data_IF_224137062610
#
_entry.id   IF_224137062610
#
_cell.length_a   1.000
_cell.length_b   1.000
_cell.length_c   1.000
_cell.angle_alpha   90.00
_cell.angle_beta   90.00
_cell.angle_gamma   90.00
#
_symmetry.space_group_name_H-M   'P 1'
#
loop_
_entity.id
_entity.type
_entity.pdbx_description
1 polymer ?
#
# COMPACT_ATOMS: atom_id res chain seq x y z
N UNK A 1 35.41 -19.61 -39.91
CA UNK A 1 34.25 -19.56 -39.11
C UNK A 1 34.26 -19.33 -37.29
N UNK A 2 35.50 -19.24 -36.94
CA UNK A 2 36.03 -18.95 -35.84
C UNK A 2 35.49 -17.49 -35.36
N UNK A 3 35.96 -16.76 -35.62
CA UNK A 3 35.22 -15.26 -35.26
C UNK A 3 33.98 -14.71 -35.08
N UNK A 4 33.11 -15.26 -35.85
CA UNK A 4 31.45 -14.92 -35.44
C UNK A 4 30.59 -15.58 -34.27
N UNK A 5 31.39 -16.62 -33.48
CA UNK A 5 31.46 -17.32 -31.84
C UNK A 5 31.94 -16.48 -30.81
N UNK A 6 32.72 -15.77 -31.02
CA UNK A 6 33.58 -14.60 -29.83
C UNK A 6 33.06 -13.45 -29.82
N UNK A 7 31.96 -12.93 -30.83
CA UNK A 7 31.41 -11.91 -31.05
C UNK A 7 30.11 -12.20 -30.56
N UNK A 8 29.53 -13.39 -30.50
CA UNK A 8 27.72 -13.77 -29.78
C UNK A 8 28.29 -13.53 -28.32
N UNK A 9 29.47 -14.16 -28.11
CA UNK A 9 29.38 -14.62 -26.42
C UNK A 9 29.84 -13.10 -25.65
N UNK A 10 30.90 -12.20 -26.55
CA UNK A 10 30.77 -10.63 -25.78
C UNK A 10 29.50 -10.41 -25.64
N UNK A 11 28.48 -10.59 -27.08
CA UNK A 11 26.91 -9.40 -26.36
C UNK A 11 26.30 -10.45 -25.51
N UNK A 12 26.49 -11.43 -25.39
CA UNK A 12 25.75 -12.19 -24.59
C UNK A 12 26.31 -11.96 -22.96
N UNK A 13 27.60 -11.54 -22.64
CA UNK A 13 27.77 -11.32 -21.20
C UNK A 13 27.31 -9.45 -20.91
N UNK A 14 27.51 -8.70 -21.82
CA UNK A 14 26.99 -7.69 -21.84
C UNK A 14 25.37 -7.42 -21.66
N UNK A 15 24.14 -8.54 -22.47
CA UNK A 15 22.88 -8.41 -22.04
C UNK A 15 22.49 -8.64 -20.62
N UNK A 16 23.85 -9.98 -20.38
CA UNK A 16 23.82 -10.43 -18.51
C UNK A 16 23.82 -9.59 -17.22
N UNK A 17 24.79 -8.47 -17.71
CA UNK A 17 25.29 -7.05 -16.56
C UNK A 17 24.05 -6.02 -16.65
N UNK A 18 23.45 -6.23 -17.76
CA UNK A 18 22.44 -4.92 -17.44
C UNK A 18 21.14 -5.31 -16.74
N UNK A 19 20.92 -6.70 -16.86
CA UNK A 19 19.42 -6.77 -15.86
C UNK A 19 19.90 -6.82 -14.16
N UNK A 20 20.84 -6.63 -13.73
CA UNK A 20 21.53 -7.05 -12.38
C UNK A 20 21.24 -5.22 -11.50
N UNK A 21 20.89 -4.71 -12.49
CA UNK A 21 21.10 -3.13 -11.67
C UNK A 21 19.83 -2.34 -11.48
N UNK A 22 18.51 -3.14 -11.96
CA UNK A 22 17.13 -3.15 -12.02
C UNK A 22 16.60 -3.46 -10.80
N UNK A 23 17.22 -3.99 -10.16
CA UNK A 23 16.73 -5.02 -8.71
C UNK A 23 16.52 -4.06 -7.57
N UNK A 24 17.27 -3.20 -7.53
CA UNK A 24 17.88 -2.48 -6.43
C UNK A 24 16.45 -1.21 -5.33
N UNK A 25 15.66 -1.02 -6.24
CA UNK A 25 14.74 0.13 -6.52
C UNK A 25 13.34 -0.35 -5.12
N UNK A 26 13.33 -1.47 -4.80
CA UNK A 26 12.23 -1.57 -3.90
C UNK A 26 12.67 -2.34 -2.60
N UNK A 27 13.98 -2.25 -1.72
CA UNK A 27 14.18 -2.02 -0.74
C UNK A 27 13.78 -1.01 0.34
N UNK A 28 12.22 -1.01 1.14
CA UNK A 28 11.69 -0.41 2.12
C UNK A 28 10.35 -0.51 2.08
N UNK A 29 9.84 -0.51 1.48
CA UNK A 29 8.30 -0.23 1.20
C UNK A 29 7.82 -1.77 1.25
N UNK A 30 7.07 -1.97 2.46
CA UNK A 30 6.30 -3.24 2.65
C UNK A 30 5.03 -2.81 3.00
N UNK A 31 4.17 -3.58 2.53
CA UNK A 31 2.69 -3.86 2.37
C UNK A 31 1.95 -4.05 3.97
N UNK A 32 1.11 -3.65 4.32
CA UNK A 32 0.83 -4.41 5.94
C UNK A 32 -0.54 -4.78 6.10
N UNK A 33 -0.16 -6.06 6.85
CA UNK A 33 -1.65 -6.68 6.74
C UNK A 33 -2.96 -6.76 8.08
N UNK A 34 -3.80 -6.86 7.68
CA UNK A 34 -4.58 -6.45 9.17
C UNK A 34 -4.53 -7.02 10.20
N UNK A 35 -4.06 -8.63 9.89
CA UNK A 35 -3.61 -9.38 11.14
C UNK A 35 -2.31 -9.20 11.78
N UNK A 36 -2.07 -7.66 11.49
CA UNK A 36 -0.33 -7.36 12.25
C UNK A 36 -0.18 -6.16 12.60
N UNK A 37 -1.91 -6.09 12.25
CA UNK A 37 -2.23 -4.70 13.31
C UNK A 37 -2.17 -4.42 15.01
N UNK A 38 -1.81 -3.88 15.67
CA UNK A 38 -1.90 -4.25 17.36
C UNK A 38 -3.23 -3.54 17.73
N UNK A 39 -4.10 -2.31 16.91
CA UNK A 39 -4.82 -1.78 17.33
C UNK A 39 -5.85 -1.95 15.55
N UNK A 40 -7.03 -2.34 15.43
CA UNK A 40 -7.68 -2.32 14.30
C UNK A 40 -7.64 -1.22 14.08
N UNK A 41 -7.77 -0.92 12.54
CA UNK A 41 -7.80 0.41 12.06
C UNK A 41 -9.55 0.74 11.85
N UNK A 42 -9.38 1.78 12.39
CA UNK A 42 -11.24 2.54 11.78
C UNK A 42 -11.41 3.84 11.13
N UNK A 43 -12.36 3.66 10.50
CA UNK A 43 -12.66 5.26 9.86
C UNK A 43 -13.30 5.93 10.34
N UNK A 44 -13.27 7.11 10.82
CA UNK A 44 -13.69 8.28 10.32
C UNK A 44 -13.96 9.10 9.41
N UNK A 45 -15.34 9.50 9.11
CA UNK A 45 -15.97 10.52 8.18
C UNK A 45 -16.04 11.98 8.29
N UNK A 46 -14.81 12.87 7.33
CA UNK A 46 -15.24 13.68 7.99
C UNK A 46 -15.43 14.82 7.00
N UNK A 47 -16.36 15.57 6.44
CA UNK A 47 -16.61 16.36 5.52
C UNK A 47 -16.61 15.52 3.81
N UNK A 48 -15.16 16.17 3.19
CA UNK A 48 -15.10 15.03 1.75
C UNK A 48 -14.27 14.48 1.87
N UNK A 49 -13.71 14.01 3.06
CA UNK A 49 -12.59 13.01 3.37
C UNK A 49 -13.02 11.82 4.33
N UNK A 50 -11.91 10.79 4.39
CA UNK A 50 -11.78 9.85 5.82
C UNK A 50 -10.70 10.48 6.38
N UNK A 51 -10.69 9.95 7.67
CA UNK A 51 -9.51 10.08 8.54
C UNK A 51 -9.21 8.18 9.19
N UNK A 52 -8.07 7.93 8.47
CA UNK A 52 -7.79 6.48 9.07
C UNK A 52 -7.24 6.47 10.14
N UNK A 53 -7.88 5.67 11.46
CA UNK A 53 -7.07 5.96 12.68
C UNK A 53 -6.23 4.41 12.94
N UNK A 54 -5.01 3.98 13.03
CA UNK A 54 -4.34 3.40 12.82
C UNK A 54 -3.02 3.37 14.09
N UNK A 55 -2.81 2.16 14.59
CA UNK A 55 -1.30 1.96 14.90
C UNK A 55 -0.20 1.26 14.03
N UNK A 56 0.82 1.27 14.43
CA UNK A 56 1.77 0.50 13.97
C UNK A 56 1.52 -1.43 13.59
N UNK A 57 2.17 -2.09 12.86
CA UNK A 57 2.29 -3.50 12.80
C UNK A 57 3.11 -3.55 14.14
N UNK A 58 2.34 -4.65 15.00
CA UNK A 58 2.96 -5.52 15.90
C UNK A 58 4.14 -6.51 15.47
N UNK A 59 3.79 -6.64 14.07
CA UNK A 59 4.85 -7.92 13.75
C UNK A 59 6.51 -6.86 12.58
N UNK A 60 6.03 -5.95 13.07
CA UNK A 60 7.07 -4.61 12.09
C UNK A 60 7.52 -3.98 12.80
N UNK A 61 7.79 -3.96 14.54
CA UNK A 61 7.55 -2.27 15.21
C UNK A 61 8.71 -1.39 15.10
N UNK A 62 9.57 -1.92 14.09
CA UNK A 62 10.75 -1.02 13.23
C UNK A 62 9.89 -0.23 12.39
N UNK A 63 9.30 -0.93 12.04
CA UNK A 63 9.02 -0.03 10.18
C UNK A 63 7.48 0.68 10.75
N UNK A 64 6.94 2.17 10.12
CA UNK A 64 6.28 3.08 10.65
C UNK A 64 5.68 3.15 9.24
N UNK A 65 4.03 2.98 9.30
CA UNK A 65 2.97 3.11 8.16
C UNK A 65 3.43 4.40 7.65
N UNK A 66 3.60 4.92 6.84
CA UNK A 66 4.05 6.35 6.30
C UNK A 66 2.49 6.81 5.45
N UNK A 67 2.03 5.54 4.99
CA UNK A 67 1.38 5.48 3.50
C UNK A 67 -0.01 5.27 3.67
N UNK A 68 -1.11 5.37 3.21
CA UNK A 68 -2.60 4.61 2.40
C UNK A 68 -2.59 4.65 1.30
N UNK A 69 -2.66 4.34 0.34
CA UNK A 69 -3.78 4.57 -0.67
C UNK A 69 -4.77 3.24 -0.68
N UNK A 70 -5.97 4.34 -1.67
CA UNK A 70 -7.49 3.81 -1.47
C UNK A 70 -7.73 3.72 -3.07
N UNK A 71 -8.51 2.69 -3.37
CA UNK A 71 -9.36 2.62 -4.26
C UNK A 71 -10.81 2.58 -4.11
N UNK A 72 -11.73 2.94 -5.35
CA UNK A 72 -13.23 3.57 -5.08
C UNK A 72 -14.33 2.43 -6.02
N UNK A 73 -14.92 1.67 -5.53
CA UNK A 73 -16.31 1.21 -6.22
C UNK A 73 -16.88 1.38 -5.95
N UNK A 74 -17.73 2.64 -7.19
CA UNK A 74 -18.65 3.44 -7.09
C UNK A 74 -20.20 2.53 -6.99
N UNK A 75 -19.95 1.08 -8.18
CA UNK A 75 -20.84 0.48 -8.57
C UNK A 75 -21.11 -0.53 -7.43
N UNK A 76 -20.60 -0.90 -6.29
CA UNK A 76 -20.21 -1.63 -5.36
C UNK A 76 -20.79 -0.86 -3.94
N UNK A 77 -20.44 0.07 -4.04
CA UNK A 77 -20.32 1.25 -2.78
C UNK A 77 -18.70 0.81 -1.71
N UNK A 78 -17.63 0.56 -2.81
CA UNK A 78 -16.96 -0.02 -1.82
C UNK A 78 -15.40 1.24 -1.87
N UNK A 79 -14.66 0.50 -0.63
CA UNK A 79 -13.99 1.83 -0.68
C UNK A 79 -12.81 0.67 -0.04
N UNK A 80 -11.70 0.31 -0.78
CA UNK A 80 -10.48 -0.26 -0.37
C UNK A 80 -8.97 0.40 -0.03
N UNK A 81 -9.02 0.03 1.17
CA UNK A 81 -7.55 0.76 1.77
C UNK A 81 -6.39 0.00 2.27
N UNK A 82 -5.10 0.41 1.33
CA UNK A 82 -3.72 0.12 1.10
C UNK A 82 -2.83 0.58 2.20
N UNK A 83 -2.70 -0.29 3.06
CA UNK A 83 -1.31 0.54 4.01
C UNK A 83 0.25 0.08 3.32
N UNK A 84 1.23 1.25 3.80
CA UNK A 84 2.87 0.80 3.39
C UNK A 84 3.44 1.69 5.04
N UNK A 85 4.40 0.33 4.80
CA UNK A 85 5.46 0.87 6.37
C UNK A 85 6.69 1.19 5.63
N UNK A 86 7.70 1.66 6.34
CA UNK A 86 9.39 1.71 5.60
C UNK A 86 9.61 2.07 7.54
N UNK A 87 11.12 1.70 7.33
CA UNK A 87 11.86 2.26 8.20
C UNK A 87 12.08 3.72 8.29
N UNK A 88 12.57 4.60 9.17
CA UNK A 88 12.70 6.00 8.80
C UNK A 88 12.18 6.73 8.50
N UNK A 89 10.80 6.54 8.75
CA UNK A 89 9.58 7.53 8.73
C UNK A 89 9.17 8.02 9.84
N UNK A 90 8.13 8.71 9.61
CA UNK A 90 7.44 9.62 11.08
C UNK A 90 6.78 8.46 11.09
N UNK A 91 6.26 8.63 12.89
CA UNK A 91 5.17 8.08 13.22
C UNK A 91 3.83 8.62 13.00
N UNK A 92 2.98 8.20 12.75
CA UNK A 92 1.78 8.90 12.20
C UNK A 92 0.26 7.40 12.71
N UNK A 93 -0.43 8.07 13.59
CA UNK A 93 -1.56 7.09 13.73
C UNK A 93 -3.08 7.84 13.15
N UNK A 94 -2.88 9.55 12.38
CA UNK A 94 -4.19 9.19 11.30
C UNK A 94 -3.49 9.86 9.86
N UNK A 95 -4.74 9.23 9.21
CA UNK A 95 -4.24 9.24 7.88
C UNK A 95 -5.09 10.21 7.11
N UNK A 96 -4.98 11.44 6.73
CA UNK A 96 -6.09 11.94 5.84
C UNK A 96 -6.31 12.04 4.63
N UNK A 97 -7.21 11.17 4.02
CA UNK A 97 -7.58 10.83 2.50
C UNK A 97 -8.72 11.70 2.21
N UNK A 98 -8.25 12.67 0.99
CA UNK A 98 -9.61 12.95 0.34
C UNK A 98 -10.14 12.07 -0.67
N UNK A 99 -11.46 11.81 -0.61
CA UNK A 99 -12.18 11.25 -1.30
C UNK A 99 -12.95 12.18 -2.34
N UNK A 100 -12.23 12.57 -3.44
CA UNK A 100 -12.92 13.29 -4.43
C UNK A 100 -14.47 12.99 -4.72
N UNK A 101 -14.88 13.93 -5.59
CA UNK A 101 -16.82 13.23 -5.80
C UNK A 101 -17.30 12.73 -4.99
N UNK A 102 -16.80 12.57 -3.82
CA UNK A 102 -18.50 12.64 -2.69
C UNK A 102 -18.19 13.77 -1.54
N UNK A 103 -19.31 13.27 -1.17
CA UNK A 103 -20.04 14.00 0.09
C UNK A 103 -19.88 13.40 1.21
N UNK A 104 -19.81 14.12 2.11
CA UNK A 104 -20.09 13.04 3.69
C UNK A 104 -21.10 11.82 3.79
N UNK A 105 -22.31 12.37 2.82
CA UNK A 105 -23.52 11.94 3.46
C UNK A 105 -23.22 10.87 2.52
N UNK A 106 -22.42 10.76 1.42
CA UNK A 106 -22.61 9.33 0.02
C UNK A 106 -21.44 8.95 0.59
N UNK A 107 -20.40 9.09 1.09
CA UNK A 107 -19.03 8.64 1.87
C UNK A 107 -19.91 7.49 2.91
N UNK A 108 -20.56 7.90 4.21
CA UNK A 108 -21.32 7.05 4.76
C UNK A 108 -22.00 5.73 4.32
N UNK A 109 -22.16 5.79 3.27
CA UNK A 109 -23.19 4.60 2.27
C UNK A 109 -22.12 3.61 1.99
N UNK A 110 -20.62 3.87 1.99
CA UNK A 110 -19.89 2.66 1.27
C UNK A 110 -19.75 2.06 2.38
N UNK A 111 -19.24 0.65 2.24
CA UNK A 111 -18.01 -0.30 2.88
C UNK A 111 -17.07 0.15 3.04
N UNK A 112 -16.47 -0.09 4.11
CA UNK A 112 -14.90 -0.39 3.68
C UNK A 112 -13.63 -0.76 4.45
N UNK A 113 -12.79 -1.17 3.16
CA UNK A 113 -11.80 -2.66 3.49
C UNK A 113 -10.46 -2.50 3.81
N UNK A 114 -9.70 -3.09 4.39
CA UNK A 114 -8.18 -3.16 4.74
C UNK A 114 -8.15 -3.98 3.23
N UNK A 115 -7.12 -3.61 2.31
CA UNK A 115 -6.72 -4.88 1.72
C UNK A 115 -5.17 -5.30 1.90
N UNK A 116 -5.24 -6.57 2.21
CA UNK A 116 -3.46 -7.14 2.58
C UNK A 116 -2.79 -6.88 1.56
N UNK A 117 -1.60 -7.57 1.49
CA UNK A 117 -0.60 -7.85 0.41
C UNK A 117 -1.16 -8.84 -0.67
N UNK A 118 -1.75 -9.63 -0.13
CA UNK A 118 -1.82 -11.03 -1.22
C UNK A 118 -3.47 -10.57 -1.38
N UNK A 119 -4.10 -9.47 -1.38
CA UNK A 119 -5.49 -9.45 -1.72
C UNK A 119 -6.30 -9.75 -0.97
N UNK A 120 -6.27 -10.02 -0.09
CA UNK A 120 -7.60 -10.64 0.79
C UNK A 120 -8.01 -9.15 1.88
N UNK A 121 -9.30 -9.20 2.03
CA UNK A 121 -9.98 -7.90 2.34
C UNK A 121 -10.69 -7.83 3.55
N UNK A 122 -10.77 -7.35 4.14
CA UNK A 122 -11.13 -7.43 5.72
C UNK A 122 -11.80 -6.14 5.80
N UNK A 123 -13.33 -6.53 6.41
CA UNK A 123 -13.72 -5.07 6.26
C UNK A 123 -14.06 -4.51 7.84
N UNK A 124 -13.68 -3.06 7.52
CA UNK A 124 -13.44 -2.15 8.52
C UNK A 124 -14.48 -1.62 9.09
N UNK A 125 -14.41 -1.13 10.37
CA UNK A 125 -15.49 -0.22 11.25
C UNK A 125 -15.45 1.28 10.98
N UNK A 126 -16.77 1.59 10.50
CA UNK A 126 -16.95 3.05 10.54
C UNK A 126 -17.00 3.32 12.49
N UNK A 127 -16.15 4.74 12.82
CA UNK A 127 -16.29 5.05 14.12
C UNK A 127 -16.53 6.56 14.02
N UNK A 128 -17.97 6.77 14.60
CA UNK A 128 -18.59 8.72 14.53
C UNK A 128 -17.72 9.64 15.61
#
# INVERSE_FOLDING_TARGET
MITKNIEVMKNIIKIGLILLITVSCYIGKKGVFYSEMTKKPTVQIADKMIVVNTDNSNKNSALLIYKIDYSVDTAQKIIELKAYQAANKDYKNKFEIQIKELSKSELAKYEYFWLDPDNNKTKIDIVN
#
